data_IF_373280303637
#
_entry.id   IF_373280303637
#
_cell.length_a   1.000
_cell.length_b   1.000
_cell.length_c   1.000
_cell.angle_alpha   90.00
_cell.angle_beta   90.00
_cell.angle_gamma   90.00
#
_symmetry.space_group_name_H-M   'P 1'
#
loop_
_entity.id
_entity.type
_entity.pdbx_description
1 polymer ?
#
# COMPACT_ATOMS: atom_id res chain seq x y z
N UNK A 1 -62.36 1.01 -43.65
CA UNK A 1 -61.32 0.13 -43.71
C UNK A 1 -60.75 0.46 -42.53
N UNK A 2 -60.55 -1.08 -41.60
CA UNK A 2 -59.77 -0.59 -40.37
C UNK A 2 -58.17 -1.31 -40.61
N UNK A 3 -57.16 -0.85 -40.41
CA UNK A 3 -56.15 -1.08 -40.17
C UNK A 3 -55.56 -2.06 -39.35
N UNK A 4 -55.45 -3.09 -39.63
CA UNK A 4 -54.73 -4.49 -38.15
C UNK A 4 -53.30 -3.80 -37.75
N UNK A 5 -53.11 -3.85 -36.58
CA UNK A 5 -51.56 -3.64 -36.10
C UNK A 5 -51.02 -4.60 -35.90
N UNK A 6 -50.16 -5.62 -36.38
CA UNK A 6 -49.35 -6.98 -36.21
C UNK A 6 -49.20 -7.17 -34.71
N UNK A 7 -49.29 -8.29 -33.96
CA UNK A 7 -48.98 -8.47 -32.39
C UNK A 7 -47.62 -8.97 -32.60
N UNK A 8 -46.73 -8.19 -32.02
CA UNK A 8 -45.25 -8.72 -31.21
C UNK A 8 -45.73 -9.85 -30.12
N UNK A 9 -45.11 -11.02 -30.55
CA UNK A 9 -45.40 -12.01 -29.42
C UNK A 9 -43.64 -11.96 -28.97
N UNK A 10 -44.09 -11.35 -27.56
CA UNK A 10 -42.51 -11.74 -26.76
C UNK A 10 -42.80 -12.43 -25.67
N UNK A 11 -42.65 -13.96 -26.15
CA UNK A 11 -42.48 -14.75 -25.09
C UNK A 11 -41.07 -14.92 -24.34
N UNK A 12 -41.10 -13.87 -23.65
CA UNK A 12 -40.15 -13.85 -23.08
C UNK A 12 -40.13 -14.69 -21.44
N UNK A 13 -39.26 -16.00 -21.53
CA UNK A 13 -39.73 -16.66 -20.16
C UNK A 13 -39.36 -16.03 -18.64
N UNK A 14 -40.03 -15.49 -18.25
CA UNK A 14 -39.39 -15.29 -16.67
C UNK A 14 -38.86 -16.66 -15.54
N UNK A 15 -37.52 -16.19 -16.32
CA UNK A 15 -37.15 -18.07 -15.35
C UNK A 15 -37.14 -17.28 -13.78
N UNK A 16 -38.21 -17.00 -12.64
CA UNK A 16 -37.93 -16.81 -11.76
C UNK A 16 -37.01 -17.40 -10.93
N UNK A 17 -35.89 -16.69 -10.62
CA UNK A 17 -34.54 -17.14 -9.45
C UNK A 17 -34.88 -18.04 -8.20
N UNK A 18 -35.09 -19.40 -8.57
CA UNK A 18 -35.75 -20.30 -7.45
C UNK A 18 -34.40 -19.85 -6.30
N UNK A 19 -34.02 -19.32 -5.26
CA UNK A 19 -33.00 -19.24 -4.47
C UNK A 19 -32.98 -20.53 -3.15
N UNK A 20 -33.78 -20.97 -3.86
CA UNK A 20 -33.48 -22.32 -3.06
C UNK A 20 -32.62 -23.53 -4.04
N UNK A 21 -32.50 -23.21 -5.04
CA UNK A 21 -31.94 -24.50 -6.07
C UNK A 21 -30.63 -24.32 -5.70
N UNK A 22 -30.25 -25.56 -5.00
CA UNK A 22 -28.69 -25.34 -5.53
C UNK A 22 -27.70 -25.19 -6.25
N UNK A 23 -26.73 -24.41 -6.55
CA UNK A 23 -25.93 -24.25 -7.86
C UNK A 23 -25.28 -25.54 -8.10
N UNK A 24 -25.91 -26.65 -8.73
CA UNK A 24 -24.90 -27.51 -9.26
C UNK A 24 -24.27 -26.98 -10.62
N UNK A 25 -23.57 -25.94 -10.60
CA UNK A 25 -22.14 -25.62 -11.06
C UNK A 25 -21.05 -25.79 -10.39
N UNK A 26 -21.49 -26.06 -8.58
CA UNK A 26 -20.63 -26.78 -8.08
C UNK A 26 -20.29 -27.83 -7.92
N UNK A 27 -18.72 -27.74 -8.51
CA UNK A 27 -17.71 -28.86 -8.91
C UNK A 27 -18.04 -30.09 -7.37
N UNK A 28 -18.53 -31.45 -7.67
CA UNK A 28 -18.67 -32.09 -6.42
C UNK A 28 -17.11 -32.24 -5.93
N UNK A 29 -16.82 -30.95 -4.67
CA UNK A 29 -15.58 -31.16 -4.05
C UNK A 29 -16.17 -32.27 -2.65
N UNK A 30 -15.78 -33.73 -3.24
CA UNK A 30 -16.58 -34.61 -2.48
C UNK A 30 -14.92 -34.87 -2.10
N UNK A 31 -14.38 -34.47 -1.12
CA UNK A 31 -13.26 -34.88 0.17
C UNK A 31 -12.51 -33.84 0.82
N UNK A 32 -11.84 -34.50 1.57
CA UNK A 32 -11.16 -33.53 2.80
C UNK A 32 -9.89 -32.26 1.62
N UNK A 33 -10.87 -31.18 1.44
CA UNK A 33 -9.67 -30.88 0.73
C UNK A 33 -8.49 -29.64 1.59
N UNK A 34 -7.26 -30.17 1.26
CA UNK A 34 -6.13 -29.84 2.07
C UNK A 34 -5.42 -28.56 1.13
N UNK A 35 -5.35 -27.38 1.77
CA UNK A 35 -4.32 -26.91 1.37
C UNK A 35 -3.05 -26.05 2.33
N UNK A 36 -1.90 -26.54 1.66
CA UNK A 36 -0.72 -27.18 2.12
C UNK A 36 0.34 -25.44 1.76
N UNK A 37 0.14 -24.45 3.00
CA UNK A 37 0.92 -23.41 3.18
C UNK A 37 2.32 -23.45 3.63
N UNK A 38 3.61 -23.24 2.84
CA UNK A 38 4.83 -22.77 2.97
C UNK A 38 5.34 -21.83 3.95
N UNK A 39 6.24 -22.12 5.18
CA UNK A 39 6.49 -20.99 6.19
C UNK A 39 7.71 -20.10 4.59
N UNK A 40 7.44 -18.94 4.91
CA UNK A 40 8.47 -17.91 4.11
C UNK A 40 9.86 -18.28 4.89
N UNK A 41 10.44 -17.57 3.47
CA UNK A 41 11.73 -17.53 3.45
C UNK A 41 12.59 -16.56 4.34
N UNK A 42 13.35 -16.30 5.00
CA UNK A 42 13.81 -15.26 5.98
C UNK A 42 15.54 -14.78 5.12
N UNK A 43 15.49 -13.79 5.54
CA UNK A 43 16.74 -13.23 4.26
C UNK A 43 17.79 -13.58 3.94
N UNK A 44 18.27 -14.24 5.30
CA UNK A 44 19.47 -15.10 5.47
C UNK A 44 19.33 -16.50 4.41
N UNK A 45 17.88 -16.85 4.29
CA UNK A 45 17.93 -18.64 3.42
C UNK A 45 17.25 -17.65 2.28
N UNK A 46 17.49 -16.67 1.75
CA UNK A 46 17.09 -16.42 0.37
C UNK A 46 17.84 -17.29 -0.94
N UNK A 47 17.35 -17.77 -1.71
CA UNK A 47 17.36 -18.75 -2.72
C UNK A 47 17.47 -18.13 -4.05
N UNK A 48 18.22 -17.86 -4.83
CA UNK A 48 18.45 -16.95 -6.07
C UNK A 48 17.37 -17.69 -7.15
N UNK A 49 16.33 -17.01 -7.70
CA UNK A 49 15.72 -17.75 -8.24
C UNK A 49 16.05 -18.70 -9.89
N UNK A 50 15.92 -19.59 -10.30
CA UNK A 50 16.39 -20.34 -11.37
C UNK A 50 16.45 -19.03 -12.81
N UNK A 51 17.43 -19.28 -13.26
CA UNK A 51 17.69 -18.17 -14.80
C UNK A 51 17.64 -16.80 -14.16
N UNK A 52 17.99 -16.14 -12.87
CA UNK A 52 18.29 -15.12 -12.62
C UNK A 52 19.12 -14.21 -13.54
N UNK A 53 17.98 -12.91 -13.58
CA UNK A 53 20.11 -11.84 -14.22
C UNK A 53 20.79 -10.94 -13.71
N UNK A 54 21.32 -10.35 -14.03
CA UNK A 54 22.31 -9.42 -13.40
C UNK A 54 21.32 -8.73 -12.70
N UNK A 55 22.21 -7.91 -11.31
CA UNK A 55 21.31 -6.68 -10.82
C UNK A 55 20.96 -5.61 -11.70
N UNK A 56 20.02 -4.98 -11.38
CA UNK A 56 19.55 -4.01 -12.47
C UNK A 56 19.17 -3.11 -11.42
N UNK A 57 18.50 -3.43 -10.20
CA UNK A 57 18.02 -2.36 -9.13
C UNK A 57 18.14 -3.02 -7.43
N UNK A 58 18.12 -2.01 -7.00
CA UNK A 58 18.26 -2.04 -5.43
C UNK A 58 16.57 -1.60 -5.12
N UNK A 59 15.98 -2.42 -4.01
CA UNK A 59 14.85 -1.18 -3.70
C UNK A 59 14.90 -1.59 -1.81
N UNK A 60 14.80 -0.62 -1.05
CA UNK A 60 14.88 -0.83 0.52
C UNK A 60 13.52 -1.28 0.80
N UNK A 61 13.11 -2.54 1.18
CA UNK A 61 11.81 -2.76 1.55
C UNK A 61 11.63 -2.48 3.02
N UNK A 62 10.37 -1.72 3.79
CA UNK A 62 10.56 -1.41 5.13
C UNK A 62 9.19 -1.41 5.64
N UNK A 63 8.88 -1.65 7.15
CA UNK A 63 7.25 -1.58 7.92
C UNK A 63 7.88 -0.99 8.94
N UNK A 64 6.97 -0.21 9.63
CA UNK A 64 6.72 0.70 11.10
C UNK A 64 5.64 -0.08 12.04
N UNK A 65 6.67 0.16 13.37
CA UNK A 65 5.18 0.29 14.21
C UNK A 65 5.18 1.25 14.78
N UNK A 66 3.93 1.82 15.12
CA UNK A 66 3.76 2.82 15.36
C UNK A 66 2.99 2.96 17.33
N UNK A 67 2.86 4.58 17.75
CA UNK A 67 2.42 4.67 18.89
C UNK A 67 0.69 4.35 18.31
N UNK A 68 0.15 4.87 16.88
CA UNK A 68 -1.05 5.28 16.50
C UNK A 68 -1.02 5.74 14.82
N UNK A 69 -2.09 6.62 14.62
CA UNK A 69 -1.93 6.83 12.65
C UNK A 69 -1.83 7.78 12.39
N UNK A 70 -1.62 8.87 13.29
CA UNK A 70 -1.17 10.07 12.67
C UNK A 70 0.08 10.81 13.38
N UNK A 71 1.41 10.76 11.88
CA UNK A 71 2.48 11.16 12.32
C UNK A 71 2.73 12.48 12.75
N UNK A 72 1.39 13.22 13.30
CA UNK A 72 1.97 14.61 14.18
C UNK A 72 1.91 14.17 15.17
N UNK A 73 0.82 13.04 15.66
CA UNK A 73 0.73 12.96 17.71
C UNK A 73 1.60 11.99 17.79
N UNK A 74 1.75 10.81 16.59
CA UNK A 74 2.03 9.20 17.10
C UNK A 74 3.25 9.28 16.59
N UNK A 75 3.99 8.42 17.34
CA UNK A 75 6.10 8.37 17.40
C UNK A 75 5.77 6.42 16.30
N UNK A 76 7.17 6.66 15.85
CA UNK A 76 7.59 5.13 15.57
C UNK A 76 8.49 4.88 16.67
N UNK A 77 7.90 3.38 16.96
CA UNK A 77 8.65 2.04 18.18
C UNK A 77 9.38 1.45 17.53
N UNK A 78 8.93 1.02 16.37
CA UNK A 78 10.10 -0.39 15.71
C UNK A 78 10.39 0.14 14.18
N UNK A 79 11.36 0.09 13.68
CA UNK A 79 11.60 0.09 12.19
C UNK A 79 12.44 -1.23 11.70
N UNK A 80 11.76 -1.44 10.42
CA UNK A 80 12.77 -2.44 9.67
C UNK A 80 12.70 -2.41 8.33
N UNK A 81 14.22 -2.78 7.89
CA UNK A 81 14.54 -2.10 6.71
C UNK A 81 14.92 -3.70 5.96
N UNK A 82 14.88 -4.01 4.74
CA UNK A 82 16.05 -4.80 4.15
C UNK A 82 16.46 -4.24 3.06
N UNK A 83 17.64 -4.26 2.00
CA UNK A 83 17.43 -4.32 0.47
C UNK A 83 17.50 -5.32 -0.19
N UNK A 84 16.18 -5.36 -0.88
CA UNK A 84 16.21 -6.46 -1.67
C UNK A 84 17.18 -6.07 -3.37
N UNK A 85 17.93 -6.72 -3.96
CA UNK A 85 18.27 -7.17 -5.54
C UNK A 85 17.01 -7.71 -6.19
N UNK A 86 16.73 -6.66 -7.24
CA UNK A 86 16.17 -7.24 -8.48
C UNK A 86 16.61 -7.13 -9.72
N UNK A 87 16.39 -7.97 -10.65
CA UNK A 87 16.95 -8.17 -11.72
C UNK A 87 16.16 -7.93 -13.04
N UNK A 88 16.33 -7.12 -14.22
CA UNK A 88 15.31 -6.45 -15.46
C UNK A 88 14.23 -7.06 -15.68
N UNK A 89 13.60 -8.25 -14.61
CA UNK A 89 12.40 -8.52 -14.52
C UNK A 89 11.89 -8.45 -13.46
N UNK A 90 12.10 -7.81 -12.71
CA UNK A 90 12.02 -7.43 -11.57
C UNK A 90 12.13 -8.65 -10.84
N UNK A 91 12.83 -10.10 -10.62
CA UNK A 91 12.72 -10.83 -9.66
C UNK A 91 13.70 -10.70 -8.46
N UNK A 92 13.07 -11.13 -7.25
CA UNK A 92 14.49 -10.74 -5.85
C UNK A 92 15.47 -11.84 -6.23
N UNK A 93 16.76 -11.04 -6.46
CA UNK A 93 17.65 -11.90 -6.84
C UNK A 93 18.85 -11.95 -5.66
N UNK A 94 18.34 -10.93 -4.63
CA UNK A 94 19.04 -11.17 -3.22
C UNK A 94 18.41 -10.57 -1.97
N UNK A 95 18.82 -10.70 -0.93
CA UNK A 95 18.04 -10.18 0.00
C UNK A 95 19.26 -9.64 0.76
N UNK A 96 19.69 -8.52 1.05
CA UNK A 96 20.44 -8.42 2.47
C UNK A 96 20.17 -8.27 3.32
N UNK A 97 21.24 -8.49 4.63
CA UNK A 97 20.90 -8.48 6.15
C UNK A 97 19.80 -7.31 6.30
N UNK A 98 18.70 -7.68 7.00
CA UNK A 98 17.78 -6.80 7.78
C UNK A 98 18.14 -6.01 8.96
N UNK A 99 18.11 -4.86 8.77
CA UNK A 99 18.09 -3.82 10.11
C UNK A 99 17.27 -3.25 10.59
N UNK A 100 16.88 -3.52 11.71
CA UNK A 100 15.73 -3.07 13.48
C UNK A 100 16.20 -1.94 13.85
N UNK A 101 15.39 -1.24 14.60
CA UNK A 101 15.59 -0.39 15.37
C UNK A 101 14.37 -0.38 16.37
N UNK A 102 14.58 -0.26 17.79
CA UNK A 102 13.11 -0.31 18.71
C UNK A 102 13.60 1.49 19.02
N UNK A 103 12.55 2.24 19.55
CA UNK A 103 12.55 3.60 19.84
C UNK A 103 11.79 3.56 21.22
N UNK A 104 12.42 4.29 21.95
CA UNK A 104 11.04 4.99 23.25
C UNK A 104 10.23 5.85 23.23
N UNK A 105 9.05 6.19 22.95
CA UNK A 105 7.86 6.94 22.62
C UNK A 105 8.04 8.01 23.77
N UNK A 106 7.38 9.35 23.46
CA UNK A 106 7.74 10.24 24.54
C UNK A 106 6.38 9.90 25.81
N UNK A 107 5.68 9.24 24.99
CA UNK A 107 4.05 8.79 25.70
C UNK A 107 4.49 7.50 25.95
N UNK A 108 3.49 6.81 27.19
CA UNK A 108 3.51 5.64 27.35
C UNK A 108 3.00 4.86 26.21
N UNK A 109 3.49 3.40 25.74
CA UNK A 109 3.24 2.55 24.63
C UNK A 109 1.45 2.62 25.37
N UNK A 110 0.08 2.48 24.38
CA UNK A 110 -1.47 2.06 24.63
C UNK A 110 -1.60 0.46 25.28
N UNK A 111 -1.93 0.46 25.80
CA UNK A 111 -2.16 -1.34 25.83
C UNK A 111 -3.14 -2.14 24.67
N UNK A 112 -3.92 -1.77 23.89
CA UNK A 112 -4.11 -2.25 22.29
C UNK A 112 -2.96 -2.00 21.15
N UNK A 113 -2.11 -0.67 21.50
CA UNK A 113 -0.87 -1.11 20.61
C UNK A 113 -0.12 -1.77 20.90
N UNK A 114 0.28 -1.98 22.81
CA UNK A 114 1.40 -3.50 22.74
C UNK A 114 0.47 -4.66 22.33
N UNK A 115 -0.70 -4.58 22.16
CA UNK A 115 -1.37 -6.45 22.30
C UNK A 115 -1.39 -6.42 21.08
N UNK A 116 -1.34 -5.18 19.95
CA UNK A 116 -0.93 -5.58 18.42
C UNK A 116 0.22 -5.99 17.97
N UNK A 117 1.68 -4.77 18.81
CA UNK A 117 2.67 -4.57 18.00
C UNK A 117 3.30 -6.18 18.99
N UNK A 118 3.00 -6.16 20.15
CA UNK A 118 3.71 -7.21 21.01
C UNK A 118 5.21 -6.65 21.84
N UNK A 119 4.87 -4.91 21.51
CA UNK A 119 5.95 -3.85 21.85
C UNK A 119 5.24 -2.86 23.15
N UNK A 120 5.91 -3.37 24.36
CA UNK A 120 5.65 -2.73 25.32
C UNK A 120 6.84 -1.79 25.60
N UNK A 121 6.67 -0.93 26.77
CA UNK A 121 7.46 -0.03 27.40
C UNK A 121 8.85 -1.03 28.03
N UNK A 122 8.69 -1.71 28.55
CA UNK A 122 10.03 -2.42 28.98
C UNK A 122 11.20 -2.75 27.61
N UNK A 123 10.09 -3.00 26.69
CA UNK A 123 11.29 -3.11 25.21
C UNK A 123 11.69 -2.16 24.74
N UNK A 124 11.24 -0.93 25.00
CA UNK A 124 11.63 0.32 24.05
C UNK A 124 12.51 1.09 25.40
N UNK A 125 12.82 0.91 26.20
CA UNK A 125 12.96 1.72 27.40
C UNK A 125 14.43 2.32 27.05
N UNK A 126 15.04 3.32 26.84
CA UNK A 126 16.57 4.09 26.42
C UNK A 126 16.62 3.66 25.32
N UNK A 127 15.85 2.63 24.60
CA UNK A 127 16.02 2.62 23.06
C UNK A 127 15.69 3.69 22.29
N UNK A 128 16.39 3.75 21.06
CA UNK A 128 16.61 5.10 19.84
C UNK A 128 16.85 5.08 18.53
N UNK A 129 16.07 5.09 17.67
CA UNK A 129 16.40 4.80 16.56
C UNK A 129 17.24 6.10 15.82
N UNK A 130 18.54 5.68 15.32
CA UNK A 130 19.41 6.95 14.99
C UNK A 130 18.84 7.38 12.98
N UNK A 131 18.59 8.14 13.24
CA UNK A 131 17.77 8.87 12.07
C UNK A 131 18.76 9.23 10.63
N UNK A 132 20.35 9.26 11.26
CA UNK A 132 21.20 9.56 10.17
C UNK A 132 21.37 8.00 9.29
N UNK A 133 21.84 6.54 10.57
CA UNK A 133 22.04 5.34 10.28
C UNK A 133 20.92 5.02 9.46
N UNK A 134 19.72 5.48 9.92
CA UNK A 134 18.34 4.85 8.41
C UNK A 134 18.79 5.31 7.34
N UNK A 135 18.87 6.64 7.17
CA UNK A 135 19.01 7.84 6.01
C UNK A 135 19.80 7.00 5.12
N UNK A 136 21.18 6.68 5.74
CA UNK A 136 22.15 6.08 5.26
C UNK A 136 22.18 4.54 4.70
N UNK A 137 21.38 4.07 5.30
CA UNK A 137 20.66 2.99 4.97
C UNK A 137 19.94 2.51 3.66
N UNK A 138 19.07 3.02 3.63
CA UNK A 138 17.98 3.58 2.25
C UNK A 138 18.53 4.27 1.56
N UNK A 139 19.62 5.16 1.50
CA UNK A 139 20.48 6.21 0.44
C UNK A 139 21.15 5.03 -0.39
N UNK A 140 21.20 3.48 0.16
CA UNK A 140 21.93 2.29 -0.54
C UNK A 140 20.86 1.90 -1.86
N UNK A 141 19.37 2.27 -1.97
CA UNK A 141 18.51 1.84 -2.19
C UNK A 141 17.83 3.16 -3.46
N UNK A 142 17.41 2.54 -4.81
CA UNK A 142 16.78 3.42 -5.62
C UNK A 142 15.21 4.05 -5.24
N UNK A 143 14.98 3.02 -4.89
CA UNK A 143 13.74 3.30 -4.13
C UNK A 143 13.40 2.75 -2.73
N UNK A 144 12.19 3.27 -2.12
CA UNK A 144 11.95 2.63 -1.19
C UNK A 144 10.61 2.01 -1.01
N UNK A 145 9.99 0.75 -0.43
CA UNK A 145 9.08 0.03 -0.81
C UNK A 145 8.25 -0.21 0.74
N UNK A 146 6.95 -0.50 1.09
CA UNK A 146 6.04 -0.95 2.08
C UNK A 146 4.57 -1.29 1.56
N UNK A 147 4.36 -1.99 2.77
CA UNK A 147 3.05 -2.66 2.04
C UNK A 147 2.03 -1.59 1.96
N UNK A 148 1.88 -0.53 2.68
CA UNK A 148 0.99 0.61 2.74
C UNK A 148 1.62 2.11 3.06
N UNK A 149 2.56 2.52 1.76
CA UNK A 149 3.00 3.89 1.70
C UNK A 149 2.40 4.76 2.20
N UNK A 150 1.22 5.03 2.32
CA UNK A 150 0.52 5.75 2.88
C UNK A 150 0.55 6.59 4.22
N UNK A 151 0.46 5.23 5.07
CA UNK A 151 1.31 4.57 6.07
C UNK A 151 2.29 5.13 6.51
N UNK A 152 3.50 4.19 5.83
CA UNK A 152 4.99 4.34 6.63
C UNK A 152 5.81 5.53 5.92
N UNK A 153 5.36 5.87 5.24
CA UNK A 153 6.52 6.91 4.13
C UNK A 153 6.09 8.16 4.85
N UNK A 154 4.50 8.27 5.44
CA UNK A 154 4.54 9.75 6.12
C UNK A 154 4.90 9.96 7.93
N UNK A 155 5.23 8.36 8.50
CA UNK A 155 6.05 8.37 9.44
C UNK A 155 7.30 8.18 9.79
N UNK A 156 7.84 8.02 8.53
CA UNK A 156 9.30 8.24 8.42
C UNK A 156 9.58 9.59 7.73
N UNK A 157 8.82 9.89 6.73
CA UNK A 157 9.34 11.78 6.79
C UNK A 157 9.77 12.57 7.72
N UNK A 158 9.01 12.09 9.21
CA UNK A 158 9.09 12.61 10.45
C UNK A 158 9.91 12.81 11.26
N UNK A 159 10.81 11.60 10.95
CA UNK A 159 12.24 10.83 11.07
C UNK A 159 13.70 11.25 10.25
N UNK A 160 13.30 10.89 9.25
CA UNK A 160 14.02 11.31 8.05
C UNK A 160 13.82 11.74 6.90
N UNK A 161 13.71 13.35 7.15
CA UNK A 161 13.41 14.04 6.01
C UNK A 161 13.46 13.56 4.67
N UNK A 162 15.01 13.10 4.62
CA UNK A 162 15.81 12.83 2.93
C UNK A 162 14.98 12.09 2.47
N UNK A 163 14.22 11.20 3.12
CA UNK A 163 13.29 9.82 2.42
C UNK A 163 11.95 10.43 1.93
N UNK A 164 12.20 11.95 2.07
CA UNK A 164 11.00 12.65 1.31
C UNK A 164 11.54 13.17 -0.35
N UNK A 165 12.59 12.79 -0.86
CA UNK A 165 13.29 13.13 -2.12
C UNK A 165 13.13 11.66 -2.69
N UNK A 166 13.28 10.49 -2.34
CA UNK A 166 13.23 8.96 -2.47
C UNK A 166 11.74 8.66 -3.50
N UNK A 167 11.98 7.60 -4.52
CA UNK A 167 10.85 6.84 -5.15
C UNK A 167 10.63 6.16 -4.35
N UNK A 168 8.80 6.15 -4.31
CA UNK A 168 7.64 5.14 -3.59
C UNK A 168 7.29 3.79 -3.95
N UNK A 169 7.42 3.04 -3.41
CA UNK A 169 6.35 1.91 -3.97
C UNK A 169 5.48 1.28 -2.90
N UNK A 170 4.05 1.29 -3.29
CA UNK A 170 3.29 1.06 -2.15
C UNK A 170 2.83 -0.81 -3.19
N UNK A 171 3.00 -1.61 -1.92
CA UNK A 171 2.57 -3.07 -2.54
C UNK A 171 0.84 -2.77 -2.48
N UNK A 172 0.48 -2.74 -1.29
CA UNK A 172 -1.19 -2.58 -0.96
C UNK A 172 -2.15 -1.32 -2.74
N UNK A 173 -1.43 -1.03 -3.04
CA UNK A 173 -1.97 0.47 -3.90
C UNK A 173 -1.52 0.29 -5.34
N UNK A 174 -0.10 0.19 -5.22
CA UNK A 174 0.83 -0.06 -6.70
C UNK A 174 0.19 -1.35 -7.44
N UNK A 175 -0.13 -2.06 -7.15
CA UNK A 175 -0.94 -3.86 -7.24
C UNK A 175 -1.99 -3.78 -7.70
N UNK A 176 -2.54 -4.38 -8.95
CA UNK A 176 -3.96 -4.48 -8.73
C UNK A 176 -4.23 -6.04 -8.40
N UNK A 177 -4.36 -5.95 -7.15
CA UNK A 177 -4.16 -7.32 -6.63
C UNK A 177 -5.96 -8.25 -7.65
N UNK A 178 -6.54 -7.43 -7.56
CA UNK A 178 -7.75 -8.50 -8.39
C UNK A 178 -7.70 -9.37 -9.87
N UNK A 179 -6.73 -8.48 -10.73
CA UNK A 179 -6.51 -8.59 -11.53
C UNK A 179 -5.36 -9.72 -11.52
N UNK A 180 -4.51 -9.53 -10.36
CA UNK A 180 -3.70 -10.58 -10.52
C UNK A 180 -4.89 -11.62 -9.95
N UNK A 181 -5.76 -12.34 -9.63
CA UNK A 181 -6.25 -13.18 -8.59
C UNK A 181 -6.53 -13.55 -7.64
N UNK A 182 -6.22 -12.34 -6.89
CA UNK A 182 -5.84 -12.56 -5.37
C UNK A 182 -7.56 -11.77 -4.81
N UNK A 183 -8.10 -12.34 -3.53
CA UNK A 183 -8.88 -11.53 -2.87
C UNK A 183 -8.62 -10.87 -1.74
N UNK A 184 -9.15 -9.63 -1.57
CA UNK A 184 -8.73 -8.69 -0.51
C UNK A 184 -7.43 -8.17 -0.78
N UNK A 185 -6.48 -7.00 0.69
CA UNK A 185 -6.02 -6.34 0.66
C UNK A 185 -5.19 -6.56 1.61
N UNK A 186 -5.26 -7.08 2.69
CA UNK A 186 -4.04 -7.30 3.81
C UNK A 186 -3.14 -8.49 3.48
N UNK A 187 -2.27 -7.69 4.22
CA UNK A 187 -0.56 -8.52 3.62
C UNK A 187 -0.69 -9.91 3.71
N UNK A 188 -1.43 -10.62 5.11
CA UNK A 188 -1.12 -11.65 6.10
C UNK A 188 -2.44 -12.76 4.96
N UNK A 189 -3.46 -11.97 4.62
CA UNK A 189 -4.38 -12.62 3.97
C UNK A 189 -3.41 -13.08 2.22
N UNK A 190 -3.27 -12.09 1.54
CA UNK A 190 -2.31 -12.17 0.57
C UNK A 190 -1.11 -13.44 0.36
N UNK A 191 -0.47 -13.14 1.37
CA UNK A 191 0.68 -14.31 1.36
C UNK A 191 -0.09 -15.48 1.84
N UNK A 192 -0.80 -15.79 2.54
CA UNK A 192 -1.44 -17.49 2.30
C UNK A 192 -2.10 -17.66 0.77
N UNK A 193 -3.07 -16.53 0.49
CA UNK A 193 -3.19 -16.55 -1.23
C UNK A 193 -2.16 -17.17 -2.35
N UNK A 194 -0.98 -16.92 -1.36
CA UNK A 194 0.13 -16.96 -2.13
C UNK A 194 0.56 -18.10 -2.01
N UNK A 195 0.30 -19.21 -1.19
CA UNK A 195 0.48 -20.19 -0.66
C UNK A 195 1.53 -20.17 0.68
N UNK A 196 2.01 -19.38 1.31
CA UNK A 196 3.03 -18.68 2.24
C UNK A 196 2.35 -18.61 3.32
N UNK A 197 2.60 -18.68 4.60
CA UNK A 197 3.03 -18.13 5.82
C UNK A 197 3.79 -17.78 6.48
N UNK A 198 3.41 -16.89 7.67
CA UNK A 198 4.14 -16.17 8.64
C UNK A 198 3.74 -16.46 10.10
N UNK A 199 4.34 -17.31 10.87
CA UNK A 199 3.77 -18.06 12.30
C UNK A 199 3.73 -16.37 13.01
N UNK A 200 4.59 -15.31 12.61
CA UNK A 200 4.44 -14.30 13.37
C UNK A 200 3.81 -13.41 12.41
N UNK A 201 3.43 -11.86 13.00
CA UNK A 201 2.71 -10.59 12.32
C UNK A 201 2.69 -9.85 13.43
N UNK A 202 2.68 -8.44 12.99
CA UNK A 202 3.18 -7.38 13.57
C UNK A 202 4.20 -6.90 14.20
N UNK A 203 5.24 -7.62 14.11
CA UNK A 203 6.55 -7.17 14.03
C UNK A 203 7.27 -6.42 12.57
N UNK A 204 7.95 -5.31 13.03
CA UNK A 204 8.44 -5.01 11.54
C UNK A 204 9.32 -5.39 10.95
N UNK A 205 9.74 -6.36 11.69
CA UNK A 205 10.94 -7.35 10.76
C UNK A 205 10.46 -8.23 10.01
N UNK A 206 9.18 -8.73 10.66
CA UNK A 206 8.33 -10.30 10.22
C UNK A 206 7.48 -9.76 8.93
N UNK A 207 7.05 -8.42 9.41
CA UNK A 207 6.01 -7.86 8.34
C UNK A 207 7.34 -7.44 7.21
N UNK A 208 8.35 -7.48 7.30
CA UNK A 208 9.28 -6.78 6.17
C UNK A 208 9.81 -8.20 5.44
N UNK A 209 9.80 -9.31 6.13
CA UNK A 209 10.09 -10.60 5.64
C UNK A 209 9.17 -11.18 4.50
N UNK A 210 7.78 -11.08 5.27
CA UNK A 210 6.52 -11.17 4.81
C UNK A 210 6.38 -10.98 3.16
N UNK A 211 6.76 -9.44 3.29
CA UNK A 211 6.32 -8.85 2.13
C UNK A 211 7.38 -8.77 0.71
N UNK A 212 8.67 -9.19 1.38
CA UNK A 212 10.00 -9.92 0.31
C UNK A 212 9.24 -10.92 -0.18
N UNK A 213 8.56 -11.89 0.94
CA UNK A 213 8.04 -13.29 0.47
C UNK A 213 7.00 -12.92 -1.16
N UNK A 214 5.97 -12.54 -0.56
CA UNK A 214 4.98 -11.54 -1.77
C UNK A 214 5.52 -10.89 -3.04
N UNK A 215 6.34 -9.99 -2.55
CA UNK A 215 6.95 -9.24 -3.67
C UNK A 215 7.85 -10.62 -4.56
N UNK A 216 8.14 -11.64 -4.13
CA UNK A 216 9.14 -12.62 -5.18
C UNK A 216 8.03 -13.21 -5.27
N UNK A 217 6.75 -13.39 -5.42
CA UNK A 217 5.55 -14.45 -5.64
C UNK A 217 5.70 -14.22 -7.40
N UNK A 218 5.51 -15.70 -8.11
CA UNK A 218 5.47 -15.31 -9.72
C UNK A 218 3.43 -15.82 -9.71
N UNK A 219 3.01 -14.71 -10.35
CA UNK A 219 1.69 -14.66 -10.78
C UNK A 219 1.36 -15.44 -11.79
N UNK A 220 0.23 -15.61 -12.50
CA UNK A 220 -0.36 -16.46 -13.22
C UNK A 220 0.25 -16.11 -14.63
N UNK A 221 0.40 -14.76 -14.72
CA UNK A 221 1.25 -14.54 -16.04
C UNK A 221 2.45 -14.28 -16.31
N UNK A 222 3.02 -14.91 -14.96
CA UNK A 222 4.65 -15.42 -15.21
C UNK A 222 5.73 -14.04 -14.73
N UNK A 223 5.08 -13.14 -13.83
CA UNK A 223 5.68 -11.96 -13.50
C UNK A 223 5.24 -12.00 -12.27
N UNK A 224 6.11 -11.74 -11.53
CA UNK A 224 6.77 -11.60 -9.89
C UNK A 224 5.49 -9.87 -9.53
N UNK A 225 5.00 -10.69 -7.97
CA UNK A 225 4.44 -9.69 -7.52
C UNK A 225 5.09 -7.89 -7.83
N UNK A 226 6.30 -8.03 -7.28
CA UNK A 226 7.10 -6.88 -7.42
C UNK A 226 7.42 -6.38 -9.00
N UNK A 227 7.39 -7.44 -9.97
CA UNK A 227 7.17 -6.22 -11.07
C UNK A 227 5.95 -5.71 -11.16
N UNK A 228 4.42 -6.08 -11.14
CA UNK A 228 3.40 -5.35 -11.14
C UNK A 228 3.86 -4.47 -9.76
N UNK A 229 3.94 -4.16 -8.91
CA UNK A 229 4.31 -2.89 -8.01
C UNK A 229 5.25 -2.13 -8.37
N UNK A 230 6.22 -2.69 -9.23
CA UNK A 230 7.18 -1.41 -9.93
C UNK A 230 6.21 -0.86 -11.30
N UNK A 231 5.79 -1.84 -11.81
CA UNK A 231 4.97 -0.98 -12.96
C UNK A 231 3.77 0.27 -12.40
N UNK A 232 3.19 -0.45 -11.97
CA UNK A 232 2.01 0.56 -10.66
C UNK A 232 2.68 2.07 -10.14
N UNK A 233 3.56 1.77 -9.87
CA UNK A 233 4.47 2.56 -9.00
C UNK A 233 4.95 3.82 -9.91
N UNK A 234 5.53 3.37 -11.22
CA UNK A 234 5.76 4.42 -11.82
C UNK A 234 4.83 4.53 -13.46
N UNK A 235 3.58 4.12 -13.06
CA UNK A 235 2.33 4.34 -13.75
C UNK A 235 1.89 5.72 -13.56
N UNK A 236 1.20 6.38 -14.75
CA UNK A 236 1.21 7.96 -14.51
C UNK A 236 -0.11 8.21 -13.18
N UNK A 237 0.00 9.15 -12.76
CA UNK A 237 -1.12 9.36 -11.36
C UNK A 237 -1.10 10.98 -11.29
N UNK A 238 -2.17 11.37 -10.72
CA UNK A 238 -2.54 13.26 -10.62
C UNK A 238 -3.36 13.08 -9.10
N UNK A 239 -3.06 13.91 -8.39
CA UNK A 239 -3.71 14.43 -7.82
C UNK A 239 -4.73 15.67 -7.75
N UNK A 240 -6.07 15.16 -7.36
CA UNK A 240 -7.29 16.23 -7.41
C UNK A 240 -7.42 17.14 -6.49
N UNK A 241 -7.69 18.19 -6.27
CA UNK A 241 -7.46 18.94 -5.49
C UNK A 241 -9.33 20.08 -5.40
N UNK A 242 -10.01 19.86 -4.17
CA UNK A 242 -10.97 20.75 -4.32
C UNK A 242 -10.74 21.86 -3.08
N UNK A 243 -10.08 22.79 -3.47
CA UNK A 243 -10.04 23.41 -2.64
C UNK A 243 -10.50 24.47 -1.92
N UNK A 244 -12.01 24.67 -2.73
CA UNK A 244 -13.45 25.29 -2.53
C UNK A 244 -14.45 24.42 -2.19
N UNK A 245 -14.55 23.17 -1.85
CA UNK A 245 -15.38 22.20 -1.91
C UNK A 245 -16.56 22.61 -1.11
N UNK A 246 -17.73 23.07 -1.19
CA UNK A 246 -18.91 23.64 -0.30
C UNK A 246 -19.19 22.47 0.68
N UNK A 247 -19.74 22.96 2.27
CA UNK A 247 -19.36 22.22 3.06
C UNK A 247 -20.55 20.94 3.05
N UNK A 248 -21.67 21.40 2.09
CA UNK A 248 -23.08 20.48 1.35
C UNK A 248 -22.37 19.00 0.88
N UNK A 249 -21.44 19.26 0.12
CA UNK A 249 -20.56 18.37 -0.61
C UNK A 249 -19.77 17.67 -0.57
N UNK A 250 -19.15 18.05 1.04
CA UNK A 250 -17.83 17.55 1.89
C UNK A 250 -18.17 16.05 2.17
N UNK A 251 -19.66 15.57 2.07
CA UNK A 251 -19.78 13.75 2.44
C UNK A 251 -19.71 12.99 1.47
N UNK A 252 -20.39 13.80 0.42
CA UNK A 252 -20.06 12.69 -1.16
C UNK A 252 -18.68 12.84 -1.58
N UNK A 253 -17.70 14.24 -1.59
CA UNK A 253 -16.19 13.94 -1.78
C UNK A 253 -15.59 12.75 -0.74
N UNK A 254 -16.05 12.73 0.18
CA UNK A 254 -15.30 12.13 1.07
C UNK A 254 -15.33 10.15 0.91
N UNK A 255 -16.67 9.83 0.49
CA UNK A 255 -17.56 8.91 -0.18
C UNK A 255 -16.68 8.43 -1.47
N UNK A 256 -16.42 9.14 -2.17
CA UNK A 256 -15.87 9.21 -3.59
C UNK A 256 -14.23 8.93 -3.18
N UNK A 257 -13.72 8.85 -1.99
CA UNK A 257 -12.13 8.96 -1.62
C UNK A 257 -11.41 10.11 -1.64
N UNK A 258 -12.02 11.75 -1.62
CA UNK A 258 -11.01 12.40 -1.02
C UNK A 258 -11.08 12.41 0.70
N UNK A 259 -10.32 12.94 0.86
CA UNK A 259 -9.39 13.07 1.99
C UNK A 259 -8.94 14.29 2.41
N UNK A 260 -9.35 15.47 3.08
CA UNK A 260 -9.09 16.63 3.92
C UNK A 260 -7.50 16.79 4.30
N UNK A 261 -6.61 17.56 3.78
CA UNK A 261 -5.41 17.39 4.37
C UNK A 261 -5.50 18.70 5.53
N UNK A 262 -4.24 18.71 5.96
CA UNK A 262 -4.41 19.91 7.64
C UNK A 262 -4.45 21.71 7.06
N UNK A 263 -4.16 21.46 5.19
CA UNK A 263 -4.16 23.01 4.60
C UNK A 263 -6.07 23.29 4.43
N UNK A 264 -7.06 22.36 4.88
CA UNK A 264 -8.30 22.29 4.77
C UNK A 264 -8.57 21.74 3.48
N UNK A 265 -7.84 21.45 1.95
CA UNK A 265 -8.06 21.19 1.01
C UNK A 265 -8.39 19.62 0.93
N UNK A 266 -9.58 19.35 0.25
CA UNK A 266 -9.88 18.10 -0.40
C UNK A 266 -8.98 17.21 -1.50
N UNK A 267 -8.48 16.81 -1.14
CA UNK A 267 -7.57 16.06 -2.23
C UNK A 267 -8.24 14.08 -2.33
N UNK A 268 -7.56 13.65 -3.28
CA UNK A 268 -7.45 12.72 -3.95
C UNK A 268 -6.45 12.26 -4.73
N UNK A 269 -5.32 10.82 -4.78
CA UNK A 269 -4.75 10.43 -5.76
C UNK A 269 -5.65 9.42 -6.68
N UNK A 270 -5.89 10.02 -8.31
CA UNK A 270 -6.16 9.71 -9.27
C UNK A 270 -4.93 8.38 -9.89
N UNK A 271 -5.59 7.74 -10.63
CA UNK A 271 -4.78 6.67 -11.41
C UNK A 271 -5.13 6.82 -13.17
N UNK A 272 -4.94 6.23 -14.22
CA UNK A 272 -5.54 5.64 -15.11
C UNK A 272 -5.89 4.54 -14.20
N UNK A 273 -7.04 3.70 -14.91
CA UNK A 273 -8.22 4.57 -16.10
C UNK A 273 -8.68 5.62 -15.29
N UNK A 274 -8.99 5.72 -14.16
CA UNK A 274 -9.93 6.49 -13.60
C UNK A 274 -10.06 8.09 -14.14
N UNK A 275 -9.12 8.58 -14.68
CA UNK A 275 -8.73 9.97 -14.58
C UNK A 275 -10.12 10.73 -15.54
N UNK A 276 -10.12 10.68 -16.41
CA UNK A 276 -11.60 10.63 -17.03
C UNK A 276 -13.07 10.95 -16.65
N UNK A 277 -13.09 9.46 -15.75
CA UNK A 277 -14.23 9.37 -15.13
C UNK A 277 -14.29 10.00 -13.47
N UNK A 278 -13.30 10.73 -12.96
CA UNK A 278 -13.14 11.64 -11.81
C UNK A 278 -13.34 12.94 -12.32
N UNK A 279 -12.84 13.54 -13.52
CA UNK A 279 -12.97 15.07 -13.51
C UNK A 279 -14.73 14.98 -14.11
N UNK A 280 -15.14 14.27 -14.62
CA UNK A 280 -16.62 13.69 -15.30
C UNK A 280 -17.37 14.14 -14.12
N UNK A 281 -17.12 13.19 -12.71
CA UNK A 281 -17.68 12.59 -11.71
C UNK A 281 -18.05 14.36 -11.10
N UNK A 282 -16.36 15.07 -10.85
CA UNK A 282 -16.15 16.03 -10.37
C UNK A 282 -16.80 17.31 -10.59
N UNK A 283 -17.04 17.27 -12.05
CA UNK A 283 -17.67 18.46 -12.62
C UNK A 283 -19.21 18.57 -12.48
N UNK A 284 -19.75 17.74 -12.41
CA UNK A 284 -21.12 16.94 -12.08
C UNK A 284 -21.62 17.55 -10.67
N UNK A 285 -20.48 16.99 -9.49
CA UNK A 285 -20.97 17.58 -8.25
C UNK A 285 -20.77 19.33 -8.01
N UNK A 286 -19.76 19.83 -8.69
CA UNK A 286 -18.86 20.95 -8.14
C UNK A 286 -19.45 22.21 -9.30
N UNK A 287 -20.02 21.79 -10.11
CA UNK A 287 -20.00 22.56 -11.74
C UNK A 287 -18.96 23.37 -12.21
N UNK A 288 -17.42 22.44 -11.86
CA UNK A 288 -16.74 23.08 -12.38
C UNK A 288 -15.24 21.75 -12.40
N UNK A 289 -14.20 22.10 -13.60
CA UNK A 289 -13.29 20.94 -13.42
C UNK A 289 -11.98 21.20 -12.06
N UNK A 290 -12.08 20.14 -11.49
CA UNK A 290 -10.93 20.28 -10.32
C UNK A 290 -9.72 20.73 -10.77
N UNK A 291 -8.65 21.02 -9.51
CA UNK A 291 -7.21 21.22 -9.88
C UNK A 291 -6.36 20.12 -10.06
N UNK A 292 -5.88 20.01 -10.99
CA UNK A 292 -5.26 18.60 -11.28
C UNK A 292 -3.57 18.83 -11.27
N UNK A 293 -3.09 18.29 -10.69
CA UNK A 293 -1.61 18.02 -10.41
C UNK A 293 -1.20 17.06 -10.40
N UNK A 294 0.04 16.63 -12.18
CA UNK A 294 0.68 15.35 -11.96
C UNK A 294 1.85 14.93 -10.60
N UNK A 295 1.61 13.83 -10.40
CA UNK A 295 2.01 13.35 -9.36
C UNK A 295 3.02 12.00 -9.45
N UNK A 296 4.39 12.11 -9.72
CA UNK A 296 5.07 10.88 -9.83
C UNK A 296 5.05 10.06 -8.67
N UNK A 297 6.06 8.55 -8.88
CA UNK A 297 6.27 7.60 -7.48
C UNK A 297 7.00 8.44 -6.57
N UNK A 298 8.01 10.08 -6.73
CA UNK A 298 8.44 10.72 -5.98
C UNK A 298 7.74 11.56 -5.08
N UNK A 299 6.52 11.96 -5.69
CA UNK A 299 5.36 12.70 -4.96
C UNK A 299 4.50 11.88 -4.41
N UNK A 300 4.41 10.79 -4.66
CA UNK A 300 3.26 10.12 -4.70
C UNK A 300 2.98 9.44 -2.82
N UNK A 301 1.98 9.33 -2.05
CA UNK A 301 2.08 9.18 -0.50
C UNK A 301 2.95 9.78 0.09
N UNK A 302 3.60 11.01 -0.62
CA UNK A 302 4.17 11.88 0.89
C UNK A 302 3.24 12.81 1.68
N UNK A 303 3.82 12.99 2.65
CA UNK A 303 2.88 13.73 3.73
C UNK A 303 2.27 14.91 3.57
N UNK A 304 1.09 15.09 3.54
CA UNK A 304 -0.07 16.21 3.33
C UNK A 304 1.13 17.64 3.36
N UNK A 305 1.84 17.75 4.73
CA UNK A 305 2.40 19.12 4.57
C UNK A 305 3.97 19.09 3.76
N UNK A 306 4.17 17.92 3.17
CA UNK A 306 5.41 17.90 2.19
C UNK A 306 5.04 18.52 1.10
N UNK A 307 3.87 18.39 0.31
CA UNK A 307 3.32 18.60 -0.69
C UNK A 307 4.20 20.58 -1.97
N UNK A 308 4.03 21.06 -0.67
CA UNK A 308 4.60 22.10 -1.36
C UNK A 308 6.19 22.33 -0.93
N UNK A 309 7.22 23.50 -1.45
CA UNK A 309 8.29 23.66 -1.36
C UNK A 309 8.07 24.77 -0.17
N UNK A 310 7.24 24.02 0.89
CA UNK A 310 7.29 24.52 2.23
C UNK A 310 8.82 25.15 2.64
N UNK A 311 9.20 25.90 3.23
CA UNK A 311 9.82 26.01 4.25
C UNK A 311 10.47 25.02 5.84
N UNK A 312 10.80 23.88 4.96
CA UNK A 312 10.83 22.61 5.62
C UNK A 312 12.08 23.16 7.05
N UNK A 313 12.75 24.17 6.96
CA UNK A 313 13.18 24.94 8.55
C UNK A 313 12.42 24.97 9.45
N UNK A 314 11.12 25.86 8.90
CA UNK A 314 9.93 26.27 9.85
C UNK A 314 9.38 25.23 11.05
N UNK A 315 8.71 23.87 9.79
CA UNK A 315 8.26 23.01 10.68
C UNK A 315 8.82 22.34 11.23
N UNK A 316 10.19 21.38 10.67
CA UNK A 316 11.05 20.63 11.85
C UNK A 316 11.37 21.40 12.80
N UNK A 317 11.21 22.78 13.11
CA UNK A 317 12.05 23.30 14.42
C UNK A 317 10.81 23.61 15.44
N UNK A 318 9.61 23.84 14.79
CA UNK A 318 8.37 22.92 16.01
C UNK A 318 8.49 21.44 16.61
N UNK A 319 9.09 20.68 15.77
CA UNK A 319 8.98 19.67 16.73
C UNK A 319 10.33 19.02 17.34
N UNK A 320 11.14 19.90 17.30
CA UNK A 320 12.23 20.02 18.15
C UNK A 320 12.45 20.60 19.87
N UNK A 321 11.41 21.09 20.12
CA UNK A 321 11.07 22.02 21.71
C UNK A 321 10.25 21.28 22.16
#
# INVERSE_FOLDING_TARGET
MKEKRPRLSSSVKDEELDMNKPDTSATNIGGNQTRVLHRIALPDQWKVPKGAGPLHMKVAVLDLETTGLDPQYDEIIEVAVAIIQIDARARVIAVESMRTGLQQPRRPIEPNIANITGIDDAMVEGKRINPGSVAEYLGRAQACLCFNAGFDRRHLEMLVPEVAEMPWICAMADVDWHALGFDGRAQGHLIMQAGLFNPIAHRAADDVASLINLLAHECRDGRTVMAHALEGAKAPSWRFEASDLPHRLQKDAYRRGYRRCYRGVYHKLVREPDHEAEVAWYRELVGRDPTIVPVDWVQRYRADWTWEPVNRKVEVAHWRR
#
